data_IF_355250931768
#
_entry.id   IF_355250931768
#
_cell.length_a   1.000
_cell.length_b   1.000
_cell.length_c   1.000
_cell.angle_alpha   90.00
_cell.angle_beta   90.00
_cell.angle_gamma   90.00
#
_symmetry.space_group_name_H-M   'P 1'
#
loop_
_entity.id
_entity.type
_entity.pdbx_description
1 polymer ?
#
# COMPACT_ATOMS: atom_id res chain seq x y z
N UNK A 1 48.36 -26.33 27.07
CA UNK A 1 48.47 -26.06 25.35
C UNK A 1 46.74 -25.09 25.50
N UNK A 2 47.93 -24.13 24.74
CA UNK A 2 47.12 -22.50 24.52
C UNK A 2 46.07 -22.69 23.67
N UNK A 3 44.77 -23.15 23.42
CA UNK A 3 43.88 -23.21 22.48
C UNK A 3 43.92 -21.80 21.74
N UNK A 4 44.74 -21.91 20.86
CA UNK A 4 44.82 -20.94 19.60
C UNK A 4 43.32 -20.62 18.82
N UNK A 5 42.58 -19.05 19.40
CA UNK A 5 41.42 -18.79 18.35
C UNK A 5 42.13 -18.55 16.92
N UNK A 6 42.28 -19.35 16.25
CA UNK A 6 42.20 -18.83 14.77
C UNK A 6 41.11 -18.06 14.37
N UNK A 7 41.55 -16.84 14.62
CA UNK A 7 41.14 -15.61 13.89
C UNK A 7 40.74 -15.58 12.18
N UNK A 8 39.81 -16.40 12.12
CA UNK A 8 38.77 -16.07 10.59
C UNK A 8 39.00 -15.00 10.18
N UNK A 9 39.91 -14.34 9.57
CA UNK A 9 39.57 -13.01 9.17
C UNK A 9 38.68 -13.51 8.03
N UNK A 10 38.16 -12.46 7.67
CA UNK A 10 36.49 -12.85 6.86
C UNK A 10 37.29 -12.09 5.28
N UNK A 11 37.42 -12.77 4.80
CA UNK A 11 37.97 -12.40 3.47
C UNK A 11 37.03 -11.20 2.37
N UNK A 12 37.28 -10.26 1.74
CA UNK A 12 36.40 -9.23 1.45
C UNK A 12 35.18 -9.65 0.76
N UNK A 13 34.92 -10.55 0.17
CA UNK A 13 33.56 -11.03 -0.48
C UNK A 13 32.88 -10.98 0.26
N UNK A 14 33.32 -12.11 1.87
CA UNK A 14 32.24 -12.28 2.60
C UNK A 14 31.98 -10.54 3.50
N UNK A 15 33.47 -9.67 3.92
CA UNK A 15 32.57 -8.89 4.13
C UNK A 15 31.24 -8.01 3.09
N UNK A 16 31.64 -7.94 1.67
CA UNK A 16 31.00 -7.26 0.76
C UNK A 16 28.92 -8.15 0.90
N UNK A 17 29.45 -9.22 1.12
CA UNK A 17 27.89 -10.21 1.72
C UNK A 17 27.15 -9.70 2.89
N UNK A 18 28.06 -8.99 4.01
CA UNK A 18 27.53 -8.36 4.78
C UNK A 18 27.44 -7.30 4.84
N UNK A 19 27.73 -6.65 4.12
CA UNK A 19 27.36 -5.23 3.77
C UNK A 19 25.81 -5.32 3.50
N UNK A 20 25.90 -5.75 2.30
CA UNK A 20 24.24 -6.23 1.45
C UNK A 20 23.45 -6.47 2.47
N UNK A 21 23.77 -7.16 3.19
CA UNK A 21 22.49 -8.12 4.28
C UNK A 21 22.03 -6.98 5.48
N UNK A 22 23.70 -6.21 5.77
CA UNK A 22 23.31 -5.02 6.80
C UNK A 22 22.04 -3.98 6.14
N UNK A 23 22.62 -3.61 4.84
CA UNK A 23 21.75 -2.80 4.15
C UNK A 23 20.06 -2.92 3.47
N UNK A 24 20.01 -4.69 3.86
CA UNK A 24 18.54 -5.49 3.56
C UNK A 24 17.93 -5.34 4.50
N UNK A 25 18.57 -5.31 6.01
CA UNK A 25 17.74 -5.46 7.16
C UNK A 25 17.50 -3.82 7.39
N UNK A 26 18.33 -2.97 7.67
CA UNK A 26 17.86 -1.15 7.30
C UNK A 26 16.48 -0.79 6.83
N UNK A 27 16.52 -1.37 5.42
CA UNK A 27 15.64 -1.08 4.46
C UNK A 27 14.01 -1.93 4.87
N UNK A 28 13.92 -3.52 5.35
CA UNK A 28 13.41 -4.32 5.44
C UNK A 28 12.15 -3.98 6.80
N UNK A 29 12.80 -3.39 7.67
CA UNK A 29 12.06 -3.21 9.42
C UNK A 29 11.16 -2.13 8.97
N UNK A 30 12.03 -1.21 8.97
CA UNK A 30 12.00 0.47 9.27
C UNK A 30 11.95 1.16 7.50
N UNK A 31 11.70 0.57 6.25
CA UNK A 31 11.92 1.57 5.31
C UNK A 31 13.24 2.27 5.01
N UNK A 32 13.14 2.76 4.38
CA UNK A 32 14.71 3.85 4.03
C UNK A 32 14.56 4.86 5.24
N UNK A 33 15.43 5.31 5.88
CA UNK A 33 14.96 6.71 6.24
C UNK A 33 14.83 7.68 5.47
N UNK A 34 14.06 8.43 5.73
CA UNK A 34 13.81 10.31 5.09
C UNK A 34 15.65 11.29 5.16
N UNK A 35 15.55 11.73 3.83
CA UNK A 35 16.67 12.51 3.90
C UNK A 35 15.88 13.77 4.72
N UNK A 36 16.68 14.51 5.13
CA UNK A 36 16.65 15.78 5.97
C UNK A 36 15.49 16.97 5.07
N UNK A 37 15.52 16.40 3.81
CA UNK A 37 15.13 17.64 3.16
C UNK A 37 13.60 16.97 2.77
N UNK A 38 13.32 15.89 2.39
CA UNK A 38 11.86 15.39 3.39
C UNK A 38 11.19 15.16 4.21
N UNK A 39 12.08 15.10 5.12
CA UNK A 39 11.94 14.93 6.72
C UNK A 39 11.21 16.64 6.79
N UNK A 40 11.50 17.43 6.28
CA UNK A 40 11.49 19.13 6.70
C UNK A 40 10.06 19.29 5.79
N UNK A 41 10.44 18.77 4.58
CA UNK A 41 9.15 19.43 3.49
C UNK A 41 7.23 18.06 3.87
N UNK A 42 8.04 16.74 4.99
CA UNK A 42 6.71 16.86 5.69
C UNK A 42 6.25 17.45 6.52
N UNK A 43 7.47 17.36 7.66
CA UNK A 43 7.05 18.89 9.13
C UNK A 43 6.11 19.78 8.02
N UNK A 44 6.76 20.23 7.32
CA UNK A 44 6.05 21.99 6.45
C UNK A 44 4.78 21.29 6.17
N UNK A 45 3.95 20.15 5.46
CA UNK A 45 3.30 19.65 5.24
C UNK A 45 2.02 19.27 5.88
N UNK A 46 2.72 19.56 7.00
CA UNK A 46 1.77 19.17 8.43
C UNK A 46 1.56 20.76 8.76
N UNK A 47 2.79 21.17 9.36
CA UNK A 47 1.97 22.59 10.19
C UNK A 47 1.55 23.88 8.81
N UNK A 48 0.95 23.34 7.65
CA UNK A 48 0.70 24.05 6.51
C UNK A 48 -0.61 23.51 6.06
N UNK A 49 -1.04 22.37 6.91
CA UNK A 49 -2.09 21.08 6.55
C UNK A 49 -2.90 20.73 4.99
N UNK A 50 -1.03 21.39 4.58
CA UNK A 50 -1.47 20.41 3.09
C UNK A 50 -1.76 19.24 2.80
N UNK A 51 -1.32 18.41 3.94
CA UNK A 51 -1.45 16.86 4.10
C UNK A 51 -2.60 16.28 4.46
N UNK A 52 -3.60 17.49 4.97
CA UNK A 52 -4.69 17.14 5.59
C UNK A 52 -5.90 17.33 4.18
N UNK A 53 -5.80 18.10 3.48
CA UNK A 53 -6.17 18.96 2.31
C UNK A 53 -6.39 17.27 1.12
N UNK A 54 -4.86 17.07 0.91
CA UNK A 54 -4.10 15.51 -0.07
C UNK A 54 -5.11 14.49 0.84
N UNK A 55 -5.06 14.29 1.46
CA UNK A 55 -5.71 13.38 2.54
C UNK A 55 -7.62 13.40 1.89
N UNK A 56 -8.07 14.60 1.95
CA UNK A 56 -9.23 14.75 2.00
C UNK A 56 -9.86 14.35 0.86
N UNK A 57 -8.97 14.83 -0.42
CA UNK A 57 -8.76 14.90 -1.77
C UNK A 57 -9.21 13.77 -2.31
N UNK A 58 -8.70 12.83 -1.75
CA UNK A 58 -8.55 11.19 -1.78
C UNK A 58 -9.83 10.63 -1.28
N UNK A 59 -10.18 11.05 -0.42
CA UNK A 59 -11.32 10.39 0.35
C UNK A 59 -12.50 10.85 -0.27
N UNK A 60 -12.79 11.94 -0.57
CA UNK A 60 -14.00 12.75 -1.76
C UNK A 60 -13.32 11.83 -3.10
N UNK A 61 -12.75 11.56 -3.94
CA UNK A 61 -12.45 10.90 -5.48
C UNK A 61 -12.91 9.16 -4.85
N UNK A 62 -12.68 9.17 -3.45
CA UNK A 62 -12.86 7.60 -3.33
C UNK A 62 -14.81 7.23 -3.21
N UNK A 63 -14.94 8.16 -2.09
CA UNK A 63 -16.49 8.50 -2.05
C UNK A 63 -17.31 7.96 -3.86
N UNK A 64 -17.13 9.03 -4.49
CA UNK A 64 -17.58 9.85 -5.90
C UNK A 64 -17.43 8.40 -6.87
N UNK A 65 -16.29 7.35 -6.71
CA UNK A 65 -16.03 6.38 -7.34
C UNK A 65 -16.89 4.91 -6.83
N UNK A 66 -17.32 4.96 -5.27
CA UNK A 66 -18.42 4.16 -4.74
C UNK A 66 -19.39 4.64 -5.01
N UNK A 67 -20.37 5.85 -5.20
CA UNK A 67 -21.19 6.04 -5.62
C UNK A 67 -21.53 5.65 -7.05
N UNK A 68 -20.94 5.80 -7.78
CA UNK A 68 -20.70 5.49 -9.13
C UNK A 68 -20.61 3.65 -9.21
N UNK A 69 -20.30 3.28 -8.45
CA UNK A 69 -20.12 1.66 -8.45
C UNK A 69 -21.28 0.96 -7.64
N UNK A 70 -22.35 1.73 -6.70
CA UNK A 70 -23.24 1.46 -6.33
C UNK A 70 -24.47 1.61 -6.97
N UNK A 71 -24.21 2.61 -7.83
CA UNK A 71 -25.49 3.20 -9.01
C UNK A 71 -25.73 1.96 -10.14
N UNK A 72 -24.35 1.13 -10.97
CA UNK A 72 -23.91 0.47 -11.62
C UNK A 72 -24.92 -1.01 -11.18
N UNK A 73 -24.73 -1.31 -9.89
CA UNK A 73 -24.98 -2.57 -9.36
C UNK A 73 -26.68 -2.62 -9.15
N UNK A 74 -27.54 -1.46 -8.49
CA UNK A 74 -28.90 -0.86 -8.70
C UNK A 74 -29.22 -1.45 -9.81
N UNK A 75 -29.03 -0.44 -11.18
CA UNK A 75 -29.26 -0.55 -12.18
C UNK A 75 -29.34 -2.07 -12.67
N UNK A 76 -28.32 -2.78 -12.23
CA UNK A 76 -28.30 -4.56 -12.53
C UNK A 76 -28.98 -5.09 -11.69
N UNK A 77 -29.37 -4.63 -10.41
CA UNK A 77 -30.41 -5.17 -9.93
C UNK A 77 -31.69 -5.35 -10.39
N UNK A 78 -32.16 -4.00 -10.77
CA UNK A 78 -33.06 -3.91 -11.38
C UNK A 78 -33.43 -4.39 -13.04
N UNK A 79 -32.50 -4.64 -13.40
CA UNK A 79 -32.53 -5.11 -14.11
C UNK A 79 -32.79 -6.77 -14.14
N UNK A 80 -32.32 -7.43 -13.34
CA UNK A 80 -32.12 -8.81 -13.05
C UNK A 80 -33.21 -9.14 -12.40
N UNK A 81 -34.21 -8.13 -11.94
CA UNK A 81 -35.21 -8.21 -10.82
C UNK A 81 -36.47 -8.64 -12.42
N UNK A 82 -36.35 -7.38 -13.58
CA UNK A 82 -37.21 -7.56 -14.46
C UNK A 82 -37.24 -8.98 -14.79
N UNK A 83 -35.97 -9.26 -15.43
CA UNK A 83 -35.87 -10.58 -16.00
C UNK A 83 -36.02 -11.69 -15.42
N UNK A 84 -36.05 -11.79 -14.45
CA UNK A 84 -36.71 -12.48 -13.19
C UNK A 84 -37.99 -12.95 -13.88
N UNK A 85 -39.28 -11.52 -13.15
CA UNK A 85 -40.28 -11.29 -13.61
C UNK A 85 -40.79 -11.53 -14.92
N UNK A 86 -40.33 -11.72 -15.87
CA UNK A 86 -40.43 -11.86 -17.27
C UNK A 86 -40.64 -13.20 -17.79
N UNK A 87 -39.17 -14.47 -16.97
CA UNK A 87 -39.30 -15.97 -17.41
C UNK A 87 -40.44 -16.23 -16.43
N UNK A 88 -40.74 -15.91 -15.43
CA UNK A 88 -42.25 -16.33 -14.47
C UNK A 88 -43.03 -16.36 -15.28
N UNK A 89 -43.61 -15.22 -15.70
CA UNK A 89 -45.01 -14.69 -16.37
C UNK A 89 -44.87 -15.96 -17.63
N UNK A 90 -43.53 -15.53 -18.45
CA UNK A 90 -44.05 -16.40 -19.77
C UNK A 90 -43.73 -18.18 -19.20
N UNK A 91 -43.43 -18.28 -17.77
CA UNK A 91 -43.55 -20.23 -17.72
C UNK A 91 -44.99 -20.28 -17.16
N UNK A 92 -45.70 -19.39 -17.32
CA UNK A 92 -47.29 -19.50 -16.18
C UNK A 92 -48.19 -19.46 -17.48
N UNK A 93 -47.94 -19.01 -18.49
CA UNK A 93 -48.28 -19.10 -20.26
C UNK A 93 -48.48 -20.26 -20.56
#
# INVERSE_FOLDING_TARGET
MTQTSDKHELTPEELAKWRELNELGLTAIAGTPFSEEEYDARLQSVIDGSCFEKYLNKILRRKEETLKKLAALEETEQMLKKTIAEIKDASKS
#
